data_IF_941580692867
#
_entry.id   IF_941580692867
#
_cell.length_a   1.000
_cell.length_b   1.000
_cell.length_c   1.000
_cell.angle_alpha   90.00
_cell.angle_beta   90.00
_cell.angle_gamma   90.00
#
_symmetry.space_group_name_H-M   'P 1'
#
loop_
_entity.id
_entity.type
_entity.pdbx_description
1 polymer ?
#
# COMPACT_ATOMS: atom_id res chain seq x y z
N UNK A 1 21.01 -7.00 -6.37
CA UNK A 1 21.57 -6.34 -5.81
C UNK A 1 22.38 -6.59 -4.53
N UNK A 2 22.43 -7.75 -3.92
CA UNK A 2 22.50 -7.65 -2.82
C UNK A 2 23.25 -6.76 -1.57
N UNK A 3 22.20 -5.47 -2.06
CA UNK A 3 22.53 -4.57 -0.80
C UNK A 3 21.66 -4.67 0.37
N UNK A 4 21.62 -4.33 1.66
CA UNK A 4 20.16 -4.08 2.71
C UNK A 4 19.51 -3.13 1.92
N UNK A 5 17.97 -3.48 2.27
CA UNK A 5 16.63 -2.16 1.59
C UNK A 5 16.53 -1.55 2.93
N UNK A 6 16.83 -0.23 2.18
CA UNK A 6 16.21 1.22 3.66
C UNK A 6 14.84 1.85 2.71
N UNK A 7 14.02 1.58 3.59
CA UNK A 7 12.86 2.46 3.43
C UNK A 7 12.96 3.42 4.25
N UNK A 8 11.94 4.79 3.16
CA UNK A 8 12.28 5.87 4.08
C UNK A 8 10.74 6.53 4.03
N UNK A 9 10.27 6.59 4.93
CA UNK A 9 9.13 7.33 4.98
C UNK A 9 9.00 8.71 4.41
N UNK A 10 8.21 9.40 4.03
CA UNK A 10 8.25 10.84 3.60
C UNK A 10 7.02 11.22 3.93
N UNK A 11 5.86 11.15 4.96
CA UNK A 11 4.91 11.40 4.89
C UNK A 11 3.96 11.68 4.05
N UNK A 12 2.86 12.59 3.88
CA UNK A 12 1.79 12.46 2.68
C UNK A 12 2.47 13.20 1.71
N UNK A 13 1.50 12.89 0.58
CA UNK A 13 1.95 13.64 -0.99
C UNK A 13 1.99 14.34 -1.17
N UNK A 14 1.30 15.81 -0.49
CA UNK A 14 1.40 17.19 -0.17
C UNK A 14 2.98 18.02 -0.10
N UNK A 15 3.81 17.13 0.09
CA UNK A 15 4.80 17.51 0.75
C UNK A 15 5.92 17.29 -0.16
N UNK A 16 5.61 16.29 -1.33
CA UNK A 16 6.56 15.66 -1.99
C UNK A 16 6.23 15.84 -3.37
N UNK A 17 5.08 16.70 -4.05
CA UNK A 17 4.89 16.94 -5.20
C UNK A 17 5.98 17.16 -5.88
N UNK A 18 6.34 16.58 -6.92
CA UNK A 18 7.24 16.62 -8.50
C UNK A 18 8.71 17.23 -8.09
N UNK A 19 9.44 15.62 -6.74
CA UNK A 19 10.86 15.41 -6.82
C UNK A 19 10.93 13.67 -7.26
N UNK A 20 11.88 13.77 -7.55
CA UNK A 20 12.49 12.39 -7.81
C UNK A 20 13.26 12.10 -6.14
N UNK A 21 12.69 10.62 -6.46
CA UNK A 21 13.39 9.94 -5.26
C UNK A 21 14.82 9.83 -4.80
N UNK A 22 15.35 9.79 -5.53
CA UNK A 22 17.10 9.81 -5.45
C UNK A 22 17.38 11.09 -5.33
N UNK A 23 17.01 12.18 -5.68
CA UNK A 23 17.33 14.00 -5.23
C UNK A 23 17.03 13.71 -3.72
N UNK A 24 16.18 13.21 -3.08
CA UNK A 24 16.30 13.55 -1.40
C UNK A 24 17.40 13.65 -1.12
N UNK A 25 17.70 12.19 -1.17
CA UNK A 25 19.16 11.10 0.04
C UNK A 25 18.96 10.23 -0.75
N UNK A 26 20.24 9.61 -1.24
CA UNK A 26 21.08 8.31 -1.32
C UNK A 26 21.89 7.63 -0.72
N UNK A 27 22.22 6.42 -0.49
CA UNK A 27 23.41 5.85 0.47
C UNK A 27 23.86 4.68 -0.58
N UNK A 28 24.88 4.85 -1.08
CA UNK A 28 24.89 3.78 -1.93
C UNK A 28 25.40 2.14 -0.81
N UNK A 29 25.74 2.58 0.57
CA UNK A 29 25.47 1.00 1.22
C UNK A 29 24.44 0.58 1.16
N UNK A 30 23.12 0.78 0.50
CA UNK A 30 21.98 0.75 0.59
C UNK A 30 21.34 0.53 -0.36
N UNK A 31 20.01 0.01 -0.83
CA UNK A 31 19.04 -0.29 -1.73
C UNK A 31 17.88 0.55 -0.88
N UNK A 32 17.58 1.69 -1.60
CA UNK A 32 17.21 3.05 -0.84
C UNK A 32 15.40 3.12 -1.27
N UNK A 33 14.91 3.30 -1.19
CA UNK A 33 12.96 3.67 -1.07
C UNK A 33 12.47 3.78 -0.76
N UNK A 34 11.15 5.11 -1.16
CA UNK A 34 11.07 6.33 -0.64
C UNK A 34 9.31 5.81 -0.74
N UNK A 35 8.74 5.79 0.48
CA UNK A 35 7.57 5.32 0.91
C UNK A 35 6.77 6.67 0.98
N UNK A 36 5.89 7.37 0.49
CA UNK A 36 4.74 8.17 0.62
C UNK A 36 3.39 7.62 1.42
N UNK A 37 2.97 8.81 2.29
CA UNK A 37 1.37 8.20 2.82
C UNK A 37 0.69 7.34 1.83
N UNK A 38 -0.01 8.62 1.07
CA UNK A 38 -1.26 8.00 0.47
C UNK A 38 -0.54 8.68 -0.78
N UNK A 39 -0.88 7.63 -1.84
CA UNK A 39 -0.89 7.86 -3.35
C UNK A 39 -2.57 7.67 -3.86
N UNK A 40 -2.97 8.61 -4.01
CA UNK A 40 -4.50 8.49 -4.05
C UNK A 40 -4.91 8.61 -5.79
N UNK A 41 -6.09 8.71 -6.36
CA UNK A 41 -6.71 8.48 -7.34
C UNK A 41 -6.38 10.22 -8.40
N UNK A 42 -6.32 11.06 -7.47
CA UNK A 42 -5.76 12.08 -7.73
C UNK A 42 -4.15 12.77 -7.47
N UNK A 43 -3.54 11.96 -7.70
CA UNK A 43 -1.87 12.19 -6.95
C UNK A 43 -1.18 12.22 -8.31
N UNK A 44 -0.53 13.11 -8.40
CA UNK A 44 0.29 13.33 -9.27
C UNK A 44 1.81 12.16 -9.23
N UNK A 45 1.53 11.76 -8.25
CA UNK A 45 2.73 10.53 -7.88
C UNK A 45 1.88 9.30 -8.85
N UNK A 46 0.67 9.71 -9.24
CA UNK A 46 0.92 8.07 -10.01
C UNK A 46 -0.16 8.55 -11.50
N UNK A 47 0.27 7.49 -12.66
CA UNK A 47 -0.11 7.63 -13.97
C UNK A 47 -2.02 7.03 -13.58
N UNK A 48 -2.03 7.64 -14.21
CA UNK A 48 -4.03 7.43 -14.49
C UNK A 48 -4.64 6.57 -14.95
N UNK A 49 -3.48 6.00 -15.84
CA UNK A 49 -3.81 4.80 -17.31
C UNK A 49 -3.22 4.13 -16.59
N UNK A 50 -2.09 3.33 -15.89
CA UNK A 50 -1.53 2.46 -15.45
C UNK A 50 -0.97 2.03 -13.96
N UNK A 51 -1.59 2.86 -13.31
CA UNK A 51 -1.41 2.71 -11.94
C UNK A 51 -0.18 2.96 -11.77
N UNK A 52 0.96 2.89 -12.75
CA UNK A 52 2.29 3.20 -11.89
C UNK A 52 2.74 4.44 -11.01
N UNK A 53 3.33 4.47 -9.98
CA UNK A 53 3.99 5.06 -9.34
C UNK A 53 4.77 5.95 -9.90
N UNK A 54 4.70 7.02 -10.18
CA UNK A 54 5.94 7.98 -10.83
C UNK A 54 7.14 8.06 -9.91
N UNK A 55 8.33 8.05 -10.48
CA UNK A 55 9.95 8.56 -9.85
C UNK A 55 9.85 7.17 -9.06
N UNK A 56 8.81 5.85 -8.89
CA UNK A 56 9.15 4.98 -8.32
C UNK A 56 8.93 5.05 -6.95
N UNK A 57 7.88 5.99 -6.37
CA UNK A 57 7.77 5.79 -5.43
C UNK A 57 7.09 4.72 -4.66
N UNK A 58 7.18 3.78 -3.39
CA UNK A 58 6.29 3.21 -2.90
C UNK A 58 4.87 3.72 -2.15
N UNK A 59 4.11 3.28 -2.06
CA UNK A 59 2.55 4.14 -1.08
C UNK A 59 2.89 3.27 -0.25
N UNK A 60 2.32 3.88 0.95
CA UNK A 60 2.49 3.19 2.01
C UNK A 60 0.38 2.97 1.97
N UNK A 61 -0.28 3.46 1.65
CA UNK A 61 -1.71 3.09 1.58
C UNK A 61 -2.05 3.38 0.09
N UNK A 62 -3.24 2.39 -0.34
CA UNK A 62 -3.70 3.35 -1.74
C UNK A 62 -5.07 3.27 -0.87
N UNK A 63 -5.86 4.84 -1.80
CA UNK A 63 -7.74 4.27 -1.66
C UNK A 63 -7.86 4.30 -3.10
N UNK A 64 -8.56 3.25 -3.23
CA UNK A 64 -9.17 2.85 -4.83
C UNK A 64 -8.29 2.23 -5.11
N UNK A 65 -8.12 2.61 -6.38
CA UNK A 65 -7.52 1.20 -7.26
C UNK A 65 -6.03 1.28 -6.81
N UNK A 66 -5.39 0.55 -6.75
CA UNK A 66 -4.21 -0.29 -6.31
C UNK A 66 -2.87 0.27 -7.19
N UNK A 67 -2.04 1.27 -6.47
CA UNK A 67 -0.78 1.88 -6.97
C UNK A 67 0.20 0.82 -7.32
N UNK A 68 1.39 0.59 -8.27
CA UNK A 68 2.26 -0.25 -8.19
C UNK A 68 3.92 0.97 -8.46
N UNK A 69 4.42 0.61 -8.05
CA UNK A 69 6.04 1.02 -8.03
C UNK A 69 6.74 -0.08 -9.17
N UNK A 70 7.12 1.14 -9.69
CA UNK A 70 8.48 0.25 -10.86
C UNK A 70 10.00 1.02 -10.44
N UNK A 71 11.10 -0.14 -10.71
CA UNK A 71 12.55 0.12 -10.25
C UNK A 71 12.60 0.68 -11.70
N UNK A 72 13.21 2.05 -11.12
CA UNK A 72 14.05 2.73 -12.01
C UNK A 72 14.61 2.60 -13.18
N UNK A 73 15.84 1.61 -12.48
CA UNK A 73 16.86 1.07 -13.14
C UNK A 73 16.59 0.13 -13.92
N UNK A 74 15.46 -1.05 -13.72
CA UNK A 74 15.34 -2.06 -14.52
C UNK A 74 13.71 -1.76 -15.05
N UNK A 75 13.26 -1.15 -14.74
CA UNK A 75 11.77 -0.94 -15.76
C UNK A 75 10.69 -2.09 -15.40
N UNK A 76 11.17 -2.75 -14.33
CA UNK A 76 10.20 -4.15 -13.68
C UNK A 76 9.53 -3.60 -12.56
N UNK A 77 8.25 -4.27 -12.61
CA UNK A 77 7.17 -3.77 -10.96
C UNK A 77 8.06 -4.56 -10.30
N UNK A 78 7.97 -3.29 -8.72
CA UNK A 78 8.95 -3.46 -7.30
C UNK A 78 8.22 -3.67 -6.47
N UNK A 79 7.18 -3.30 -6.05
CA UNK A 79 6.77 -2.82 -5.29
C UNK A 79 5.04 -2.37 -5.11
N UNK A 80 3.78 -3.48 -4.17
CA UNK A 80 2.47 -2.61 -3.92
C UNK A 80 2.19 -2.72 -2.62
N UNK A 81 1.60 -2.21 -2.29
CA UNK A 81 0.90 -1.88 -1.00
C UNK A 81 -0.34 -2.92 -0.86
N UNK A 82 -0.71 -3.76 0.21
CA UNK A 82 -1.89 -4.35 0.42
C UNK A 82 -2.62 -4.13 1.76
N UNK A 83 -3.86 -3.60 1.48
CA UNK A 83 -4.87 -3.56 2.74
C UNK A 83 -6.08 -4.44 2.91
N UNK A 84 -6.77 -4.38 4.30
CA UNK A 84 -7.88 -5.30 4.19
C UNK A 84 -8.98 -4.60 3.71
N UNK A 85 -9.07 -3.26 4.32
CA UNK A 85 -10.18 -2.27 3.88
C UNK A 85 -9.65 -0.62 3.60
N UNK A 86 -10.35 0.13 3.40
CA UNK A 86 -9.89 1.37 3.22
C UNK A 86 -10.99 2.39 3.96
N UNK A 87 -9.84 3.48 4.84
CA UNK A 87 -11.10 4.51 5.56
C UNK A 87 -11.43 5.48 4.12
N UNK A 88 -12.68 6.15 5.06
CA UNK A 88 -12.46 7.40 4.35
C UNK A 88 -12.00 8.34 4.17
N UNK A 89 -11.96 8.98 2.73
CA UNK A 89 -11.23 10.13 2.64
C UNK A 89 -12.04 11.07 2.28
N UNK A 90 -11.75 12.60 2.87
CA UNK A 90 -13.15 13.79 2.74
C UNK A 90 -14.31 12.95 3.90
N UNK A 91 -15.31 14.25 3.72
CA UNK A 91 -16.73 13.73 4.29
C UNK A 91 -17.41 14.12 3.27
N UNK A 92 -18.79 13.26 3.48
CA UNK A 92 -20.05 13.16 2.44
C UNK A 92 -19.55 14.57 1.74
N UNK A 93 -19.81 14.68 0.41
CA UNK A 93 -20.30 15.92 -0.26
C UNK A 93 -19.08 16.44 -0.25
N UNK A 94 -17.78 16.36 -0.20
CA UNK A 94 -17.06 16.95 -0.73
C UNK A 94 -16.57 16.61 -2.01
N UNK A 95 -16.20 17.26 -3.10
CA UNK A 95 -16.03 16.96 -4.08
C UNK A 95 -14.71 15.67 -4.92
N UNK A 96 -13.93 15.33 -3.41
CA UNK A 96 -12.87 14.35 -3.66
C UNK A 96 -13.33 13.60 -1.97
N UNK A 97 -14.26 13.04 -2.23
CA UNK A 97 -14.98 12.09 -1.11
C UNK A 97 -14.77 10.93 -1.72
N UNK A 98 -13.80 9.90 -0.51
CA UNK A 98 -13.95 8.94 -1.23
C UNK A 98 -14.83 7.90 -0.14
N UNK A 99 -15.68 7.21 -0.18
CA UNK A 99 -16.21 6.35 0.96
C UNK A 99 -14.77 5.26 1.85
N UNK A 100 -15.25 4.65 2.80
CA UNK A 100 -14.66 3.85 3.60
C UNK A 100 -14.85 2.51 2.75
N UNK A 101 -14.36 1.74 2.44
CA UNK A 101 -14.30 0.10 1.87
C UNK A 101 -14.15 -0.82 3.13
N UNK A 102 -15.26 -1.73 3.50
CA UNK A 102 -15.45 -2.28 4.50
C UNK A 102 -14.15 -3.67 4.18
N UNK A 103 -13.95 -4.46 5.12
CA UNK A 103 -13.53 -5.63 4.94
C UNK A 103 -13.63 -6.61 3.46
N UNK A 104 -15.11 -6.55 3.49
CA UNK A 104 -15.98 -7.20 2.48
C UNK A 104 -15.66 -8.72 2.74
N UNK A 105 -15.60 -9.53 3.96
CA UNK A 105 -15.39 -10.85 4.12
C UNK A 105 -14.15 -10.96 3.28
N UNK A 106 -12.48 -10.14 3.43
CA UNK A 106 -11.34 -10.61 3.30
C UNK A 106 -11.56 -10.37 1.19
N UNK A 107 -12.67 -10.00 0.73
CA UNK A 107 -12.40 -9.92 -0.30
C UNK A 107 -11.59 -9.16 -1.32
N UNK A 108 -11.55 -7.79 -0.25
CA UNK A 108 -10.59 -6.86 -0.61
C UNK A 108 -9.11 -7.50 -0.61
N UNK A 109 -8.60 -7.75 0.38
CA UNK A 109 -7.59 -8.17 0.71
C UNK A 109 -7.03 -9.29 -0.23
N UNK A 110 -8.15 -10.22 -0.50
CA UNK A 110 -7.90 -11.57 -1.52
C UNK A 110 -7.17 -10.77 -2.88
N UNK A 111 -7.97 -9.69 -3.65
CA UNK A 111 -8.40 -9.06 -4.85
C UNK A 111 -6.90 -8.18 -4.58
N UNK A 112 -6.32 -7.18 -3.89
CA UNK A 112 -5.43 -6.80 -3.97
C UNK A 112 -3.84 -7.72 -3.82
N UNK A 113 -4.07 -8.94 -3.15
CA UNK A 113 -2.89 -9.96 -3.40
C UNK A 113 -3.01 -10.54 -4.66
N UNK A 114 -4.45 -10.85 -5.34
CA UNK A 114 -4.48 -11.64 -7.12
C UNK A 114 -3.45 -10.34 -7.44
N UNK A 115 -4.07 -9.38 -7.70
CA UNK A 115 -3.60 -7.96 -8.90
C UNK A 115 -1.72 -8.36 -8.07
N UNK A 116 -1.29 -8.07 -7.19
CA UNK A 116 0.08 -7.85 -6.88
C UNK A 116 0.46 -9.61 -7.60
N UNK A 117 0.30 -10.66 -7.41
CA UNK A 117 0.83 -11.21 -8.50
C UNK A 117 0.62 -11.26 -9.67
N UNK A 118 -0.57 -10.88 -10.44
CA UNK A 118 -0.96 -10.56 -11.47
C UNK A 118 0.18 -9.78 -12.18
N UNK A 119 0.51 -8.78 -11.43
CA UNK A 119 1.52 -7.33 -12.01
C UNK A 119 2.97 -8.29 -12.20
N UNK A 120 3.01 -8.97 -10.98
CA UNK A 120 4.37 -9.68 -10.69
C UNK A 120 5.41 -9.05 -10.11
N UNK A 121 4.76 -8.17 -8.72
CA UNK A 121 5.64 -7.45 -8.15
C UNK A 121 6.82 -8.26 -7.14
N UNK A 122 7.86 -8.01 -6.98
CA UNK A 122 8.43 -8.43 -5.42
C UNK A 122 8.35 -8.45 -4.34
N UNK A 123 7.90 -7.04 -4.05
CA UNK A 123 7.90 -6.81 -2.71
C UNK A 123 6.38 -6.54 -2.30
N UNK A 124 5.54 -7.16 -1.10
CA UNK A 124 3.96 -6.36 -0.84
C UNK A 124 3.94 -6.19 0.12
N UNK A 125 3.86 -4.51 0.76
CA UNK A 125 4.03 -3.62 1.64
C UNK A 125 2.34 -4.27 2.43
N UNK A 126 2.10 -4.74 3.01
CA UNK A 126 1.30 -5.05 4.19
C UNK A 126 0.89 -4.20 5.09
N UNK A 127 0.03 -3.25 4.85
CA UNK A 127 -0.42 -2.46 6.05
C UNK A 127 -2.01 -2.18 6.36
N UNK A 128 -2.50 -2.48 7.86
CA UNK A 128 -1.80 -2.87 8.94
C UNK A 128 -1.50 -3.96 9.55
N UNK A 129 -0.61 -3.78 10.42
CA UNK A 129 -0.76 -5.16 11.31
C UNK A 129 -1.63 -4.68 13.21
N UNK A 130 -0.99 -3.79 13.41
CA UNK A 130 -2.11 -2.72 14.37
C UNK A 130 -2.08 -1.51 14.59
N UNK A 131 -2.68 -0.38 13.60
CA UNK A 131 -2.78 0.44 13.58
C UNK A 131 -3.88 1.00 14.59
N UNK A 132 -3.19 1.08 15.88
CA UNK A 132 -4.59 1.15 16.47
C UNK A 132 -4.87 2.51 16.67
N UNK A 133 -5.49 3.44 15.73
CA UNK A 133 -6.09 4.80 15.93
C UNK A 133 -6.75 5.08 16.54
N UNK A 134 -7.16 5.89 17.34
CA UNK A 134 -8.55 6.09 18.51
C UNK A 134 -9.75 6.02 17.35
N UNK A 135 -10.63 4.99 18.02
CA UNK A 135 -11.85 4.63 17.04
C UNK A 135 -11.78 3.77 16.31
N UNK A 136 -10.36 2.98 15.53
CA UNK A 136 -10.48 2.27 14.01
C UNK A 136 -11.22 0.62 14.72
N UNK A 137 -10.42 0.56 16.13
CA UNK A 137 -10.65 -0.90 16.29
C UNK A 137 -11.76 -1.29 16.51
N UNK A 138 -12.51 -0.34 16.56
CA UNK A 138 -13.93 -0.61 16.96
C UNK A 138 -15.21 -1.48 15.45
N UNK A 139 -14.98 -0.15 14.84
CA UNK A 139 -15.33 -0.44 13.26
C UNK A 139 -14.98 -1.53 12.24
N UNK A 140 -15.56 -2.54 12.81
CA UNK A 140 -15.28 -3.96 11.81
C UNK A 140 -14.74 -4.13 10.52
N UNK A 141 -15.57 -2.60 9.89
CA UNK A 141 -15.60 -2.44 8.30
C UNK A 141 -14.76 -1.97 7.87
N UNK A 142 -14.38 -1.08 8.63
CA UNK A 142 -13.38 -0.05 8.71
C UNK A 142 -11.69 -0.34 8.67
N UNK A 143 -11.78 -1.04 9.81
CA UNK A 143 -10.37 -1.64 10.33
C UNK A 143 -9.42 -2.20 9.18
N UNK A 144 -8.33 -1.79 9.23
CA UNK A 144 -7.37 -2.46 8.20
C UNK A 144 -6.65 -3.29 8.80
N UNK A 145 -6.27 -3.23 10.29
CA UNK A 145 -5.43 -4.11 10.85
C UNK A 145 -5.67 -6.10 11.06
N UNK A 146 -4.48 -6.21 10.99
CA UNK A 146 -4.62 -7.57 10.81
C UNK A 146 -4.48 -8.62 12.04
N UNK A 147 -3.72 -7.95 13.48
CA UNK A 147 -3.54 -8.33 14.16
C UNK A 147 -4.90 -9.52 14.42
N UNK A 148 -4.65 -10.05 15.51
CA UNK A 148 -5.56 -11.38 16.02
C UNK A 148 -6.83 -10.30 16.91
N UNK A 149 -7.61 -10.18 16.94
CA UNK A 149 -8.93 -9.70 17.98
C UNK A 149 -10.13 -10.21 18.01
N UNK A 150 -11.23 -9.73 18.71
CA UNK A 150 -12.33 -10.31 19.74
C UNK A 150 -13.61 -10.36 18.43
N UNK A 151 -13.43 -9.34 17.21
CA UNK A 151 -14.96 -9.70 16.28
C UNK A 151 -14.09 -10.67 15.49
N UNK A 152 -12.60 -10.66 14.76
CA UNK A 152 -12.10 -11.80 13.22
C UNK A 152 -11.45 -12.79 14.23
N UNK A 153 -11.47 -12.93 15.46
CA UNK A 153 -10.39 -13.96 15.98
C UNK A 153 -9.16 -13.57 14.96
N UNK A 154 -8.90 -14.82 14.81
CA UNK A 154 -7.26 -15.21 13.84
C UNK A 154 -7.91 -14.87 12.16
N UNK A 155 -8.92 -15.06 11.83
CA UNK A 155 -9.17 -14.69 10.58
C UNK A 155 -8.49 -14.31 9.29
N UNK A 156 -7.98 -13.16 9.87
CA UNK A 156 -6.78 -11.95 8.77
C UNK A 156 -5.65 -12.15 8.69
N UNK A 157 -5.12 -12.82 9.99
CA UNK A 157 -3.46 -13.47 10.15
C UNK A 157 -3.69 -14.91 9.32
N UNK A 158 -4.30 -15.70 9.43
CA UNK A 158 -4.77 -17.13 8.89
C UNK A 158 -4.64 -16.83 7.37
N UNK A 159 -5.79 -15.53 6.71
CA UNK A 159 -5.71 -15.33 5.52
C UNK A 159 -4.17 -14.82 4.66
N UNK A 160 -3.82 -14.15 5.67
CA UNK A 160 -2.41 -13.27 5.47
C UNK A 160 -1.22 -14.42 5.26
N UNK A 161 -0.75 -15.63 5.80
CA UNK A 161 -0.13 -16.57 5.89
C UNK A 161 -0.45 -17.71 4.57
N UNK A 162 -1.66 -17.59 4.33
CA UNK A 162 -2.22 -18.25 3.03
C UNK A 162 -1.83 -17.60 1.55
N UNK A 163 -2.21 -15.71 1.62
CA UNK A 163 -1.64 -15.05 0.54
C UNK A 163 -0.46 -14.95 0.31
N UNK A 164 0.41 -14.76 1.62
CA UNK A 164 2.07 -14.92 1.29
C UNK A 164 2.63 -16.42 0.57
N UNK A 165 2.47 -17.64 1.09
CA UNK A 165 2.65 -18.97 0.11
C UNK A 165 2.86 -18.21 -0.84
N UNK A 166 0.52 -18.37 -1.80
CA UNK A 166 0.67 -18.17 -3.15
C UNK A 166 1.86 -17.10 -3.61
N UNK A 167 2.10 -16.00 -2.89
CA UNK A 167 2.98 -15.12 -3.44
C UNK A 167 4.41 -15.65 -3.80
N UNK A 168 4.58 -16.14 -2.94
CA UNK A 168 6.05 -16.55 -2.97
C UNK A 168 6.62 -18.15 -3.91
N UNK A 169 5.03 -18.38 -4.22
CA UNK A 169 5.23 -19.67 -5.26
C UNK A 169 4.87 -19.44 -6.61
N UNK A 170 5.15 -18.16 -7.14
CA UNK A 170 5.02 -17.93 -8.41
C UNK A 170 6.37 -18.33 -9.45
#
# INVERSE_FOLDING_TARGET
>A
DGKPLLMVYLGTPTFITDRNPLEVWNDDRFTVRYVTGFITEQSSLRDSETLESIYGYWSWEDRGAQTFAVNQETKQPEAMTIVAAYRAQGEPGDADYIPASGRQNGKIFREEWARARLIGVKTALVVSWNEFVIGEQIDEERSKDLEPNTVYGDEYYQLLKEEIKLFKHK
#
